data_IF_449902796222
#
_entry.id   IF_449902796222
#
_cell.length_a   1.000
_cell.length_b   1.000
_cell.length_c   1.000
_cell.angle_alpha   90.00
_cell.angle_beta   90.00
_cell.angle_gamma   90.00
#
_symmetry.space_group_name_H-M   'P 1'
#
loop_
_entity.id
_entity.type
_entity.pdbx_description
1 polymer ?
#
# COMPACT_ATOMS: atom_id res chain seq x y z
N UNK A 1 6.79 -21.28 11.35
CA UNK A 1 7.30 -20.44 10.05
C UNK A 1 6.66 -19.25 10.53
N UNK A 2 7.80 -18.08 10.93
CA UNK A 2 7.25 -16.58 10.66
C UNK A 2 6.48 -16.31 9.37
N UNK A 3 5.21 -15.19 9.69
CA UNK A 3 5.14 -14.64 8.54
C UNK A 3 5.94 -14.00 7.86
N UNK A 4 6.75 -13.30 7.81
CA UNK A 4 8.22 -12.86 7.32
C UNK A 4 8.72 -13.75 6.91
N UNK A 5 8.91 -14.92 7.14
CA UNK A 5 9.33 -15.72 6.49
C UNK A 5 8.91 -16.98 5.12
N UNK A 6 7.37 -16.49 5.36
CA UNK A 6 6.48 -17.01 4.39
C UNK A 6 6.27 -15.91 3.56
N UNK A 7 6.38 -14.32 3.59
CA UNK A 7 6.06 -13.56 2.87
C UNK A 7 7.52 -13.73 1.69
N UNK A 8 8.66 -13.88 2.21
CA UNK A 8 10.12 -13.54 1.70
C UNK A 8 10.85 -14.84 1.90
N UNK A 9 10.50 -15.91 0.99
CA UNK A 9 11.41 -17.27 1.53
C UNK A 9 12.55 -17.07 1.13
N UNK A 10 13.15 -17.50 1.72
CA UNK A 10 15.34 -17.39 1.24
C UNK A 10 15.49 -16.57 1.66
N UNK A 11 14.98 -15.09 1.86
CA UNK A 11 15.38 -14.20 2.00
C UNK A 11 15.37 -13.82 3.76
N UNK A 12 16.80 -13.42 4.12
CA UNK A 12 16.53 -13.19 5.72
C UNK A 12 16.86 -11.46 5.87
N UNK A 13 16.82 -10.71 4.66
CA UNK A 13 17.08 -8.98 4.11
C UNK A 13 16.42 -8.76 3.62
N UNK A 14 14.97 -8.96 2.95
CA UNK A 14 14.41 -8.54 1.93
C UNK A 14 14.75 -6.53 1.42
N UNK A 15 15.02 -6.56 0.10
CA UNK A 15 14.81 -5.43 -0.15
C UNK A 15 13.84 -5.16 -0.54
N UNK A 16 12.93 -3.74 -0.03
CA UNK A 16 11.35 -3.85 -0.59
C UNK A 16 11.28 -2.09 -1.27
N UNK A 17 11.15 -2.70 -2.67
CA UNK A 17 11.31 -0.76 -3.28
C UNK A 17 9.96 -0.59 -2.95
N UNK A 18 10.00 0.79 -2.83
CA UNK A 18 8.67 1.41 -2.76
C UNK A 18 7.83 1.77 -4.52
N UNK A 19 7.14 1.13 -5.28
CA UNK A 19 6.02 1.82 -6.14
C UNK A 19 5.38 3.06 -5.79
N UNK A 20 5.71 4.67 -5.88
CA UNK A 20 4.76 5.34 -5.83
C UNK A 20 4.00 5.68 -6.81
N UNK A 21 2.54 5.21 -6.42
CA UNK A 21 1.78 6.06 -7.52
C UNK A 21 1.34 7.14 -7.28
N UNK A 22 1.29 7.74 -8.18
CA UNK A 22 0.82 9.18 -8.63
C UNK A 22 -0.31 9.42 -7.96
N UNK A 23 -0.77 11.24 -7.51
CA UNK A 23 -1.87 11.51 -7.13
C UNK A 23 -3.14 10.52 -8.04
N UNK A 24 -4.14 10.25 -6.79
CA UNK A 24 -5.44 9.42 -7.78
C UNK A 24 -6.44 10.44 -7.63
N UNK A 25 -7.63 9.72 -8.91
CA UNK A 25 -8.71 11.08 -9.08
C UNK A 25 -9.25 11.45 -7.31
N UNK A 26 -9.61 12.43 -7.24
CA UNK A 26 -10.16 13.58 -6.04
C UNK A 26 -9.25 14.13 -5.67
N UNK A 27 -7.56 13.84 -5.67
CA UNK A 27 -6.73 14.67 -5.43
C UNK A 27 -6.53 15.87 -5.74
N UNK A 28 -5.99 16.75 -5.35
CA UNK A 28 -5.41 18.43 -5.83
C UNK A 28 -4.56 17.61 -6.81
N UNK A 29 -4.00 16.87 -6.81
CA UNK A 29 -2.49 17.06 -7.77
C UNK A 29 -2.44 15.81 -8.85
N UNK A 30 -4.29 15.12 -8.81
CA UNK A 30 -4.51 14.50 -9.73
C UNK A 30 -4.63 15.29 -10.97
N UNK A 31 -3.70 14.67 -12.58
CA UNK A 31 -3.57 14.65 -13.52
C UNK A 31 -4.79 14.08 -14.39
N UNK A 32 -5.66 15.13 -14.58
CA UNK A 32 -7.11 14.61 -15.68
C UNK A 32 -6.64 14.47 -16.83
N UNK A 33 -5.60 14.79 -17.51
CA UNK A 33 -5.23 14.64 -18.84
C UNK A 33 -4.58 13.15 -19.28
N UNK A 34 -3.75 13.05 -18.21
CA UNK A 34 -3.12 11.67 -17.99
C UNK A 34 -3.97 10.73 -17.92
N UNK A 35 -4.82 10.90 -16.95
CA UNK A 35 -5.80 9.85 -16.40
C UNK A 35 -5.70 8.89 -16.21
N UNK A 36 -6.77 7.84 -15.36
CA UNK A 36 -5.81 6.41 -14.84
C UNK A 36 -4.77 6.03 -15.66
N UNK A 37 -5.56 5.68 -16.97
CA UNK A 37 -4.65 4.80 -17.83
C UNK A 37 -2.64 5.28 -17.70
N UNK A 38 -2.54 6.79 -17.28
CA UNK A 38 -1.45 7.42 -17.39
C UNK A 38 -0.73 6.85 -16.05
N UNK A 39 -1.24 7.01 -15.10
CA UNK A 39 -0.82 6.32 -13.89
C UNK A 39 -0.89 4.67 -13.56
N UNK A 40 -1.68 4.44 -14.43
CA UNK A 40 -1.23 3.01 -14.90
C UNK A 40 0.27 2.27 -15.87
N UNK A 41 0.33 3.18 -16.63
CA UNK A 41 1.39 3.18 -17.52
C UNK A 41 2.97 3.87 -16.91
N UNK A 42 2.96 4.73 -16.04
CA UNK A 42 3.74 5.47 -15.16
C UNK A 42 4.42 4.16 -14.55
N UNK A 43 3.00 3.83 -13.50
CA UNK A 43 3.88 3.02 -12.34
C UNK A 43 3.99 1.54 -12.59
N UNK A 44 3.96 1.21 -14.21
CA UNK A 44 4.17 -0.13 -14.72
C UNK A 44 5.51 0.08 -15.75
N UNK A 45 5.85 1.17 -15.78
CA UNK A 45 7.38 1.56 -16.19
C UNK A 45 8.15 1.69 -14.83
N UNK A 46 8.41 2.24 -13.33
CA UNK A 46 8.36 2.00 -12.76
C UNK A 46 9.24 0.93 -12.15
N UNK A 47 7.63 0.17 -11.35
CA UNK A 47 7.77 -1.60 -11.42
C UNK A 47 9.03 -2.59 -12.07
N UNK A 48 8.62 -2.37 -13.56
CA UNK A 48 10.03 -2.67 -14.60
C UNK A 48 11.00 -2.43 -14.15
N UNK A 49 11.27 -1.42 -13.54
CA UNK A 49 12.67 -0.85 -13.41
C UNK A 49 12.98 -1.56 -12.15
N UNK A 50 12.07 -1.38 -11.12
CA UNK A 50 12.85 -2.23 -9.43
C UNK A 50 12.61 -3.75 -9.63
N UNK A 51 12.11 -4.02 -10.31
CA UNK A 51 12.08 -5.70 -10.60
C UNK A 51 13.85 -5.76 -11.48
N UNK A 52 13.88 -5.08 -12.39
CA UNK A 52 15.03 -4.82 -13.13
C UNK A 52 16.49 -4.84 -12.41
N UNK A 53 16.38 -4.06 -11.43
CA UNK A 53 16.99 -3.75 -10.37
C UNK A 53 17.73 -4.82 -9.15
N UNK A 54 16.83 -5.87 -8.88
CA UNK A 54 16.73 -6.85 -8.16
C UNK A 54 16.73 -6.59 -6.91
N UNK A 55 15.41 -6.00 -6.84
CA UNK A 55 14.77 -5.78 -5.45
C UNK A 55 14.26 -7.30 -5.04
N UNK A 56 13.93 -7.67 -3.73
CA UNK A 56 13.09 -8.60 -3.17
C UNK A 56 11.67 -8.62 -3.18
N UNK A 57 11.08 -7.60 -3.36
CA UNK A 57 9.61 -7.03 -3.40
C UNK A 57 9.32 -5.57 -3.57
N UNK A 58 8.40 -5.29 -4.33
CA UNK A 58 7.67 -4.00 -3.87
C UNK A 58 6.46 -3.80 -3.44
N UNK A 59 6.10 -2.18 -2.83
CA UNK A 59 5.54 -2.05 -2.39
C UNK A 59 4.64 -0.77 -2.85
N UNK A 60 3.62 -1.03 -3.38
CA UNK A 60 2.91 0.35 -3.77
C UNK A 60 2.20 1.37 -3.00
N UNK A 61 1.98 2.28 -3.04
CA UNK A 61 2.09 3.33 -1.96
C UNK A 61 1.18 4.95 -2.64
N UNK A 62 0.33 5.09 -2.43
CA UNK A 62 -0.75 6.58 -2.50
C UNK A 62 0.33 7.62 -2.22
N UNK A 63 1.45 7.92 -2.17
CA UNK A 63 2.43 8.49 -1.93
C UNK A 63 1.97 10.65 -2.05
N UNK A 64 1.70 10.51 -3.71
CA UNK A 64 1.43 11.52 -4.47
C UNK A 64 -0.25 11.93 -3.12
N UNK A 65 -0.77 11.44 -3.02
CA UNK A 65 -1.87 11.94 -2.49
C UNK A 65 -2.54 12.73 -1.58
N UNK A 66 -1.59 13.88 -2.09
CA UNK A 66 -1.40 15.32 -0.94
C UNK A 66 -2.72 16.13 -1.08
N UNK A 67 -2.90 16.96 -0.11
CA UNK A 67 -3.22 16.19 1.84
C UNK A 67 -4.00 15.10 2.00
N UNK A 68 -3.03 14.33 2.42
CA UNK A 68 -4.16 12.74 3.13
C UNK A 68 -5.38 12.44 3.86
N UNK A 69 -6.01 11.83 3.55
CA UNK A 69 -6.88 11.94 4.17
C UNK A 69 -7.36 10.24 5.43
N UNK A 70 -7.46 10.43 6.64
CA UNK A 70 -7.44 9.41 7.72
C UNK A 70 -8.70 8.38 7.33
N UNK A 71 -9.59 8.64 6.12
CA UNK A 71 -10.66 7.92 5.22
C UNK A 71 -10.86 8.09 3.97
N UNK A 72 -10.26 7.12 3.45
CA UNK A 72 -10.37 7.29 1.93
C UNK A 72 -11.81 6.83 1.24
N UNK A 73 -12.33 7.65 0.35
CA UNK A 73 -13.23 6.90 -0.46
C UNK A 73 -13.35 5.64 -1.08
N UNK A 74 -14.40 4.96 -1.95
CA UNK A 74 -14.35 4.01 -2.32
C UNK A 74 -13.73 4.24 -3.62
N UNK A 75 -13.54 5.22 -4.19
CA UNK A 75 -12.88 5.42 -6.05
C UNK A 75 -11.60 5.24 -5.43
N UNK A 76 -10.80 5.66 -4.22
CA UNK A 76 -9.56 5.48 -4.26
C UNK A 76 -9.16 4.23 -4.08
N UNK A 77 -9.64 2.97 -3.27
CA UNK A 77 -9.91 1.74 -3.03
C UNK A 77 -10.03 1.32 -5.00
N UNK A 78 -10.97 1.68 -5.51
CA UNK A 78 -10.85 0.74 -6.56
C UNK A 78 -9.91 1.10 -7.46
N UNK A 79 -9.62 2.39 -7.79
CA UNK A 79 -8.49 3.14 -8.65
C UNK A 79 -6.87 2.14 -8.12
N UNK A 80 -6.92 2.45 -6.87
CA UNK A 80 -5.67 1.69 -6.36
C UNK A 80 -5.76 0.12 -6.50
N UNK A 81 -7.09 -0.61 -6.48
CA UNK A 81 -6.88 -1.89 -6.89
C UNK A 81 -6.31 -2.04 -8.56
N UNK A 82 -7.29 -1.28 -9.36
CA UNK A 82 -6.68 -1.68 -10.61
C UNK A 82 -5.33 -1.36 -10.82
N UNK A 83 -4.53 -0.23 -10.60
CA UNK A 83 -2.75 0.04 -10.69
C UNK A 83 -2.49 -1.20 -10.10
N UNK A 84 -3.06 -1.57 -8.96
CA UNK A 84 -1.91 -2.91 -8.64
C UNK A 84 -2.21 -3.55 -9.27
N UNK A 85 -3.35 -4.42 -9.78
CA UNK A 85 -3.46 -5.35 -10.59
C UNK A 85 -2.83 -5.81 -12.15
N UNK A 86 -2.80 -4.12 -12.30
CA UNK A 86 -2.41 -3.87 -13.64
C UNK A 86 -0.77 -3.90 -13.96
N UNK A 87 0.00 -3.43 -12.81
CA UNK A 87 1.55 -3.26 -12.45
C UNK A 87 2.44 -4.30 -11.78
N UNK A 88 1.44 -5.08 -11.08
CA UNK A 88 2.19 -6.21 -10.19
C UNK A 88 3.06 -7.14 -10.68
N UNK A 89 4.15 -6.72 -10.01
CA UNK A 89 5.43 -8.28 -10.38
C UNK A 89 4.88 -9.68 -10.64
N UNK A 90 5.03 -9.91 -11.45
CA UNK A 90 4.72 -11.50 -11.75
C UNK A 90 6.03 -12.68 -10.65
N UNK A 91 7.63 -12.19 -10.82
CA UNK A 91 8.57 -13.02 -10.04
C UNK A 91 8.80 -12.77 -8.71
N UNK A 92 8.59 -11.34 -7.74
CA UNK A 92 8.84 -11.22 -6.47
C UNK A 92 7.31 -10.67 -6.08
N UNK A 93 7.46 -10.94 -4.29
CA UNK A 93 6.23 -10.73 -3.84
C UNK A 93 6.06 -8.94 -3.89
N UNK A 94 4.75 -8.39 -3.59
CA UNK A 94 4.30 -7.79 -3.31
C UNK A 94 3.67 -6.81 -2.60
N UNK A 95 3.50 -5.84 -2.15
CA UNK A 95 2.45 -5.26 -1.20
C UNK A 95 1.76 -4.02 -1.37
N UNK A 96 0.67 -3.27 -0.07
CA UNK A 96 0.41 -2.35 -0.30
C UNK A 96 0.19 -1.72 0.76
N UNK A 97 0.67 -0.19 0.51
CA UNK A 97 0.31 0.37 1.64
C UNK A 97 -0.70 2.06 1.07
N UNK A 98 -1.55 2.41 2.00
CA UNK A 98 -2.75 3.24 1.62
C UNK A 98 -2.24 4.28 2.84
N UNK A 99 -1.99 5.58 2.50
CA UNK A 99 -1.83 6.60 3.51
C UNK A 99 -2.73 7.60 3.73
N UNK A 100 -3.98 7.31 4.79
CA UNK A 100 -3.70 6.69 6.15
C UNK A 100 -4.16 5.74 6.27
N UNK A 101 -5.33 5.10 5.37
CA UNK A 101 -6.48 4.56 5.54
C UNK A 101 -6.20 2.48 5.77
N UNK A 102 -6.05 1.84 6.51
CA UNK A 102 -5.39 0.39 6.57
C UNK A 102 -6.84 -0.27 5.91
N UNK A 103 -7.93 0.70 6.14
CA UNK A 103 -9.21 -0.50 5.66
C UNK A 103 -8.94 -0.22 3.80
N UNK A 104 -8.54 0.46 2.89
CA UNK A 104 -8.30 0.67 1.55
C UNK A 104 -7.26 -0.51 1.36
N UNK A 105 -5.86 -0.57 2.43
CA UNK A 105 -4.78 -1.25 2.05
C UNK A 105 -5.19 -2.15 2.13
N UNK A 106 -5.96 -2.82 3.33
CA UNK A 106 -6.35 -4.47 2.93
C UNK A 106 -7.53 -4.55 1.96
N UNK A 107 -8.40 -4.29 1.89
CA UNK A 107 -9.34 -3.86 0.87
C UNK A 107 -8.50 -4.41 -0.66
N UNK A 108 -7.51 -3.61 -1.09
CA UNK A 108 -6.85 -3.54 -2.29
C UNK A 108 -5.78 -4.73 -2.49
N UNK A 109 -5.07 -4.70 -1.04
CA UNK A 109 -4.29 -6.16 -0.85
C UNK A 109 -5.13 -7.53 -1.21
N UNK A 110 -6.08 -7.81 -0.51
CA UNK A 110 -7.08 -8.61 -0.98
C UNK A 110 -7.36 -8.83 -2.54
N UNK A 111 -8.14 -8.00 -2.93
CA UNK A 111 -8.28 -7.82 -4.44
C UNK A 111 -7.18 -8.34 -5.60
N UNK A 112 -6.24 -7.84 -5.02
CA UNK A 112 -4.64 -7.67 -5.87
C UNK A 112 -4.12 -9.05 -5.78
N UNK A 113 -4.38 -9.91 -4.79
CA UNK A 113 -3.66 -10.78 -3.88
C UNK A 113 -2.20 -10.34 -3.25
N UNK A 114 -1.90 -9.51 -3.20
CA UNK A 114 -0.50 -9.30 -2.39
C UNK A 114 -0.38 -10.11 -1.07
N UNK A 115 1.20 -9.98 -0.72
CA UNK A 115 1.44 -10.52 -0.01
C UNK A 115 1.91 -9.88 1.52
N UNK A 116 1.82 -8.68 1.78
CA UNK A 116 1.47 -8.29 2.60
C UNK A 116 1.45 -6.34 2.57
N UNK A 117 0.55 -5.97 3.65
CA UNK A 117 0.68 -4.67 3.72
C UNK A 117 1.54 -3.80 5.03
N UNK A 118 2.01 -2.86 4.38
CA UNK A 118 2.44 -1.85 5.59
C UNK A 118 1.30 -0.21 6.20
N UNK A 119 0.98 -0.26 7.55
CA UNK A 119 0.56 0.69 8.08
C UNK A 119 0.79 1.26 9.46
N UNK A 120 0.92 1.98 9.60
CA UNK A 120 0.42 2.69 11.09
C UNK A 120 -1.01 2.32 11.76
N UNK A 121 -1.01 1.03 12.55
CA UNK A 121 -2.16 0.49 12.99
C UNK A 121 -1.89 0.65 14.93
N UNK A 122 -1.05 1.44 15.17
CA UNK A 122 -0.93 1.62 16.70
C UNK A 122 -0.63 3.15 16.87
N UNK A 123 -0.88 3.24 18.20
CA UNK A 123 -0.13 4.70 18.98
C UNK A 123 -1.71 5.78 18.43
N UNK A 124 -0.90 6.64 18.92
CA UNK A 124 -1.36 8.06 18.93
C UNK A 124 -1.07 9.57 18.90
N UNK A 125 -0.69 9.84 17.53
CA UNK A 125 0.15 10.94 16.72
C UNK A 125 -0.29 12.21 17.01
N UNK A 126 0.27 13.18 16.50
CA UNK A 126 0.26 14.48 16.54
C UNK A 126 0.93 14.41 14.77
N UNK A 127 0.17 15.02 14.12
CA UNK A 127 0.41 15.31 12.69
C UNK A 127 -0.29 16.66 11.93
N UNK A 128 0.09 16.66 10.68
CA UNK A 128 -0.79 18.02 9.79
C UNK A 128 -2.34 17.49 9.00
N UNK A 129 -2.46 16.14 10.22
CA UNK A 129 -4.01 15.85 9.69
C UNK A 129 -4.62 16.28 11.18
N UNK A 130 -3.99 16.15 11.79
CA UNK A 130 -3.98 16.88 13.44
C UNK A 130 -4.34 15.42 14.08
N UNK A 131 -4.68 15.43 15.52
CA UNK A 131 -4.33 14.43 16.21
C UNK A 131 -5.25 13.13 15.72
N UNK A 132 -4.30 12.31 15.17
CA UNK A 132 -4.60 10.66 14.69
C UNK A 132 -4.48 9.80 15.95
N UNK A 133 -5.80 9.49 15.96
CA UNK A 133 -6.16 8.01 16.74
C UNK A 133 -5.71 6.87 16.27
N UNK A 134 -5.19 5.53 15.88
CA UNK A 134 -4.93 4.41 14.99
C UNK A 134 -6.13 3.04 15.72
N UNK A 135 -6.78 2.67 15.27
CA UNK A 135 -7.13 1.28 15.51
C UNK A 135 -6.96 0.08 15.04
N UNK A 136 -6.15 -0.59 15.88
CA UNK A 136 -5.56 -2.30 15.44
C UNK A 136 -6.90 -2.79 15.69
N UNK A 137 -7.26 -2.68 16.20
CA UNK A 137 -8.63 -3.80 16.55
C UNK A 137 -9.60 -3.48 15.24
N UNK A 138 -10.02 -2.75 15.02
CA UNK A 138 -10.07 -2.65 13.85
C UNK A 138 -9.75 -3.37 12.72
N UNK A 139 -8.60 -2.88 12.50
CA UNK A 139 -7.75 -3.47 11.36
C UNK A 139 -7.44 -5.05 11.22
N UNK A 140 -7.37 -5.63 12.63
CA UNK A 140 -7.60 -7.05 12.70
C UNK A 140 -8.69 -7.83 12.75
N UNK A 141 -9.74 -7.09 12.86
CA UNK A 141 -11.27 -7.33 12.87
C UNK A 141 -11.29 -7.41 11.07
N UNK A 142 -11.09 -6.68 10.41
CA UNK A 142 -11.10 -6.51 8.75
C UNK A 142 -10.51 -7.45 8.35
N UNK A 143 -9.62 -7.70 8.49
CA UNK A 143 -8.44 -8.68 8.19
C UNK A 143 -9.08 -10.45 8.08
N UNK A 144 -9.76 -10.44 9.63
CA UNK A 144 -10.61 -11.65 9.61
C UNK A 144 -11.67 -11.79 8.74
N UNK A 145 -12.34 -10.03 8.75
CA UNK A 145 -14.04 -10.13 7.63
C UNK A 145 -13.42 -10.45 6.40
N UNK A 146 -12.34 -10.21 5.80
CA UNK A 146 -11.74 -10.53 4.30
C UNK A 146 -11.61 -11.51 4.47
N UNK A 147 -10.76 -12.72 5.22
CA UNK A 147 -10.31 -14.16 5.07
C UNK A 147 -9.01 -13.79 4.67
N UNK A 148 -8.18 -12.69 5.33
CA UNK A 148 -7.08 -12.79 4.79
C UNK A 148 -6.36 -12.67 5.91
N UNK A 149 -5.96 -13.39 6.68
CA UNK A 149 -5.63 -14.25 7.67
C UNK A 149 -4.13 -14.30 7.32
N UNK A 150 -3.74 -15.13 6.25
CA UNK A 150 -2.56 -15.13 5.83
C UNK A 150 -1.71 -13.45 5.31
N UNK A 151 -2.41 -12.75 4.88
CA UNK A 151 -1.83 -11.59 5.13
C UNK A 151 -1.08 -10.43 5.56
N UNK A 152 0.65 -10.24 5.66
CA UNK A 152 1.38 -10.17 6.82
C UNK A 152 1.10 -8.49 6.91
N UNK A 153 1.22 -8.09 8.17
CA UNK A 153 0.65 -6.53 8.23
C UNK A 153 1.71 -6.48 9.03
N UNK A 154 2.94 -5.61 8.35
CA UNK A 154 3.89 -4.37 8.90
C UNK A 154 3.44 -3.26 9.62
N UNK A 155 3.98 -2.88 10.17
CA UNK A 155 3.69 -1.82 11.09
C UNK A 155 4.84 -0.96 11.34
N UNK A 156 4.99 0.36 11.39
CA UNK A 156 5.59 1.38 11.54
C UNK A 156 5.67 1.41 13.77
N UNK A 157 6.82 1.69 13.28
CA UNK A 157 6.80 1.74 15.37
C UNK A 157 6.71 3.37 15.54
N UNK A 158 7.14 3.93 14.72
CA UNK A 158 7.73 5.68 14.82
C UNK A 158 6.74 6.22 13.37
N UNK A 159 5.92 6.88 13.12
CA UNK A 159 5.62 7.20 12.22
C UNK A 159 6.92 8.56 11.46
N UNK A 160 7.22 8.91 10.39
CA UNK A 160 8.31 9.65 10.28
C UNK A 160 7.80 11.01 10.36
N UNK A 161 6.61 11.38 10.78
CA UNK A 161 6.10 12.39 11.11
C UNK A 161 5.72 12.69 12.44
N UNK A 162 6.29 12.15 13.37
CA UNK A 162 5.73 12.26 14.87
C UNK A 162 7.25 12.41 15.72
#
# INVERSE_FOLDING_TARGET
>A
MTRFASTFPGVDKPLIAMAHVPALPGTPLYDETAGIQGLVDQVRSDVALLVDAGFDAVMFCNENDRPYELHAGPESAAVMARVVTECRPASIPFGVDFLWDSRIALAAAVATGASFIREVVTGVWESDMGLWTTDAAHTLRERRRLDAQDLAIFMNITPEFA
#
